data_IF_195515313105
#
_entry.id   IF_195515313105
#
_cell.length_a   1.000
_cell.length_b   1.000
_cell.length_c   1.000
_cell.angle_alpha   90.00
_cell.angle_beta   90.00
_cell.angle_gamma   90.00
#
_symmetry.space_group_name_H-M   'P 1'
#
loop_
_entity.id
_entity.type
_entity.pdbx_description
1 polymer ?
#
# COMPACT_ATOMS: atom_id res chain seq x y z
N UNK A 1 -17.37 7.58 63.04
CA UNK A 1 -16.38 8.01 61.05
C UNK A 1 -17.10 7.36 60.37
N UNK A 2 -17.79 7.68 59.69
CA UNK A 2 -18.76 6.64 58.32
C UNK A 2 -17.91 7.79 57.17
N UNK A 3 -16.79 6.99 56.48
CA UNK A 3 -16.69 7.67 55.31
C UNK A 3 -17.52 7.15 54.23
N UNK A 4 -18.96 7.97 54.46
CA UNK A 4 -19.65 8.11 53.17
C UNK A 4 -19.37 9.09 52.52
N UNK A 5 -18.63 8.64 51.37
CA UNK A 5 -18.26 10.05 50.46
C UNK A 5 -19.50 10.21 50.10
N UNK A 6 -20.08 11.08 49.74
CA UNK A 6 -21.39 11.53 49.08
C UNK A 6 -21.24 11.20 47.56
N UNK A 7 -21.69 10.28 47.37
CA UNK A 7 -21.08 9.79 45.70
C UNK A 7 -22.89 10.60 45.04
N UNK A 8 -23.19 11.39 45.35
CA UNK A 8 -25.10 12.30 44.86
C UNK A 8 -24.71 12.34 43.42
N UNK A 9 -23.77 12.62 42.91
CA UNK A 9 -23.40 12.51 41.16
C UNK A 9 -22.69 11.55 40.56
N UNK A 10 -21.94 11.24 41.13
CA UNK A 10 -20.99 9.84 40.11
C UNK A 10 -21.76 8.90 39.54
N UNK A 11 -22.88 7.78 39.97
CA UNK A 11 -23.11 6.85 39.38
C UNK A 11 -24.30 7.30 38.31
N UNK A 12 -24.71 8.42 38.22
CA UNK A 12 -25.74 8.41 37.40
C UNK A 12 -24.59 8.81 36.20
N UNK A 13 -23.54 9.95 36.69
CA UNK A 13 -22.96 10.15 35.60
C UNK A 13 -21.97 9.13 34.99
N UNK A 14 -21.37 8.13 35.77
CA UNK A 14 -21.02 7.21 34.81
C UNK A 14 -22.09 6.49 34.17
N UNK A 15 -23.04 6.44 34.52
CA UNK A 15 -23.92 5.98 33.29
C UNK A 15 -24.09 6.53 32.36
N UNK A 16 -24.35 7.79 32.56
CA UNK A 16 -24.35 8.37 31.05
C UNK A 16 -22.98 8.53 29.84
N UNK A 17 -21.73 8.54 30.80
CA UNK A 17 -20.53 8.29 29.96
C UNK A 17 -20.19 6.96 29.78
N UNK A 18 -20.68 5.69 30.22
CA UNK A 18 -20.83 4.94 29.84
C UNK A 18 -21.86 4.21 28.70
N UNK A 19 -22.91 4.96 28.67
CA UNK A 19 -23.74 4.88 27.59
C UNK A 19 -23.71 5.70 26.46
N UNK A 20 -23.19 7.02 26.65
CA UNK A 20 -22.62 7.13 25.38
C UNK A 20 -21.51 6.92 25.25
N UNK A 21 -20.43 5.97 25.68
CA UNK A 21 -19.22 5.20 25.04
C UNK A 21 -19.64 4.72 24.42
N UNK A 22 -20.29 3.91 24.89
CA UNK A 22 -20.94 2.49 24.15
C UNK A 22 -21.50 2.65 22.94
N UNK A 23 -22.27 4.09 22.91
CA UNK A 23 -22.68 4.86 21.96
C UNK A 23 -21.85 4.59 20.81
N UNK A 24 -21.22 5.40 20.63
CA UNK A 24 -20.03 6.33 19.90
C UNK A 24 -19.28 5.14 19.37
N UNK A 25 -18.63 3.79 20.24
CA UNK A 25 -17.76 2.43 19.85
C UNK A 25 -19.01 2.07 18.22
N UNK A 26 -20.21 1.69 18.93
CA UNK A 26 -21.34 1.39 18.45
C UNK A 26 -21.11 2.09 17.01
N UNK A 27 -21.71 3.07 17.15
CA UNK A 27 -21.52 3.98 15.90
C UNK A 27 -20.35 3.84 15.04
N UNK A 28 -18.66 3.84 15.95
CA UNK A 28 -17.59 3.35 15.04
C UNK A 28 -17.62 2.20 14.31
N UNK A 29 -18.37 1.32 15.30
CA UNK A 29 -18.18 0.07 14.51
C UNK A 29 -19.45 -0.57 13.46
N UNK A 30 -20.44 0.43 13.80
CA UNK A 30 -21.27 0.16 12.38
C UNK A 30 -20.97 0.97 10.81
N UNK A 31 -20.38 2.32 11.22
CA UNK A 31 -19.94 2.91 9.87
C UNK A 31 -18.28 2.33 9.11
N UNK A 32 -17.71 2.09 9.92
CA UNK A 32 -16.39 1.47 9.68
C UNK A 32 -16.47 0.20 8.37
N UNK A 33 -17.22 -0.66 8.80
CA UNK A 33 -17.37 -1.56 7.23
C UNK A 33 -17.93 -1.08 5.94
N UNK A 34 -19.00 0.09 6.21
CA UNK A 34 -19.67 0.80 4.96
C UNK A 34 -18.09 1.65 4.69
N UNK A 35 -17.23 1.88 4.60
CA UNK A 35 -15.92 3.14 4.54
C UNK A 35 -14.90 1.73 3.92
N UNK A 36 -14.71 0.45 4.88
CA UNK A 36 -13.93 -0.67 4.68
C UNK A 36 -14.36 -1.22 3.05
N UNK A 37 -15.37 -1.58 2.82
CA UNK A 37 -16.20 -2.20 1.87
C UNK A 37 -15.61 -1.67 0.35
N UNK A 38 -14.98 -0.41 0.27
CA UNK A 38 -14.59 0.41 -0.80
C UNK A 38 -13.65 0.02 -0.80
N UNK A 39 -12.23 -0.80 0.15
CA UNK A 39 -10.93 -1.14 0.25
C UNK A 39 -10.49 -1.96 -1.04
N UNK A 40 -9.33 -2.32 -1.46
CA UNK A 40 -9.20 -3.01 -2.30
C UNK A 40 -9.67 -4.41 -2.17
N UNK A 41 -10.36 -5.43 -2.70
CA UNK A 41 -11.10 -6.78 -2.25
C UNK A 41 -9.80 -7.82 -2.37
N UNK A 42 -10.42 -8.59 -1.58
CA UNK A 42 -8.94 -9.81 -1.83
C UNK A 42 -8.36 -10.32 -3.22
N UNK A 43 -9.34 -10.50 -3.80
CA UNK A 43 -9.19 -10.86 -5.30
C UNK A 43 -8.09 -9.58 -6.07
N UNK A 44 -8.46 -8.41 -5.74
CA UNK A 44 -7.42 -7.72 -6.24
C UNK A 44 -6.12 -7.66 -5.40
N UNK A 45 -6.00 -7.80 -4.50
CA UNK A 45 -4.63 -7.87 -3.40
C UNK A 45 -4.15 -9.41 -3.89
N UNK A 46 -4.89 -10.37 -4.37
CA UNK A 46 -3.99 -11.72 -5.17
C UNK A 46 -3.18 -11.23 -6.52
N UNK A 47 -4.08 -10.75 -7.11
CA UNK A 47 -3.16 -10.11 -8.40
C UNK A 47 -1.93 -9.04 -8.08
N UNK A 48 -1.50 -9.13 -6.93
CA UNK A 48 -0.31 -8.78 -6.87
C UNK A 48 0.77 -9.28 -6.72
N UNK A 49 1.21 -10.91 -7.20
CA UNK A 49 2.20 -11.32 -7.40
C UNK A 49 1.93 -12.12 -8.69
N UNK A 50 2.78 -12.11 -10.30
CA UNK A 50 2.60 -12.97 -11.21
C UNK A 50 4.05 -13.35 -11.82
N UNK A 51 3.47 -14.64 -12.53
CA UNK A 51 5.10 -14.84 -13.48
C UNK A 51 4.71 -14.94 -14.38
N UNK A 52 6.20 -14.55 -15.04
CA UNK A 52 6.18 -13.85 -16.33
C UNK A 52 7.39 -14.71 -16.59
N UNK A 53 7.21 -15.82 -18.09
CA UNK A 53 7.92 -17.23 -18.72
C UNK A 53 8.50 -15.38 -19.77
N UNK A 54 9.87 -15.45 -19.85
CA UNK A 54 10.61 -14.48 -20.43
C UNK A 54 11.80 -15.85 -21.52
N UNK A 55 11.76 -17.02 -21.56
CA UNK A 55 12.40 -17.99 -22.08
C UNK A 55 12.22 -17.50 -23.99
N UNK A 56 11.32 -16.94 -24.42
CA UNK A 56 10.51 -16.99 -25.97
C UNK A 56 11.20 -15.36 -25.85
N UNK A 57 11.71 -14.32 -25.28
CA UNK A 57 11.94 -13.25 -25.36
C UNK A 57 13.87 -13.03 -26.09
N UNK A 58 13.03 -12.41 -27.41
CA UNK A 58 14.56 -12.51 -28.18
C UNK A 58 15.43 -11.45 -27.62
N UNK A 59 16.71 -11.20 -28.05
CA UNK A 59 17.18 -9.95 -28.19
C UNK A 59 17.21 -8.67 -29.07
N UNK A 60 16.93 -7.18 -28.01
CA UNK A 60 16.50 -6.42 -28.82
C UNK A 60 14.69 -6.02 -28.65
N UNK A 61 14.26 -7.25 -28.46
CA UNK A 61 12.43 -7.20 -28.25
C UNK A 61 11.82 -6.87 -27.07
N UNK A 62 11.05 -6.58 -27.23
CA UNK A 62 10.38 -6.32 -25.94
C UNK A 62 8.97 -6.72 -25.34
N UNK A 63 8.38 -6.88 -24.57
CA UNK A 63 6.89 -7.24 -23.87
C UNK A 63 6.67 -6.95 -23.19
N UNK A 64 5.17 -6.58 -22.76
CA UNK A 64 3.85 -5.65 -22.56
C UNK A 64 3.57 -6.49 -21.53
N UNK A 65 3.94 -6.18 -20.42
CA UNK A 65 2.53 -7.49 -19.40
C UNK A 65 1.52 -6.83 -18.47
N UNK A 66 0.47 -7.02 -18.36
CA UNK A 66 0.00 -6.73 -17.19
C UNK A 66 -0.34 -6.70 -16.35
N UNK A 67 -0.14 -5.99 -15.02
CA UNK A 67 0.57 -5.92 -13.48
C UNK A 67 -0.17 -5.27 -12.55
N UNK A 68 -1.28 -5.18 -11.98
CA UNK A 68 -2.23 -4.54 -11.22
C UNK A 68 -3.07 -3.20 -12.17
N UNK A 69 -3.14 -3.56 -13.49
CA UNK A 69 -4.25 -2.90 -13.86
C UNK A 69 -2.61 -1.97 -14.70
N UNK A 70 -1.74 -1.76 -14.67
CA UNK A 70 -0.25 -1.17 -15.42
C UNK A 70 0.59 -1.90 -16.52
N UNK A 71 0.49 -1.72 -17.36
CA UNK A 71 1.58 -2.00 -18.34
C UNK A 71 2.97 -2.10 -17.62
N UNK A 72 3.59 -3.01 -17.51
CA UNK A 72 4.86 -3.40 -17.22
C UNK A 72 6.44 -4.17 -17.89
N UNK A 73 7.06 -2.91 -18.84
CA UNK A 73 7.81 -3.67 -19.72
C UNK A 73 9.01 -4.01 -19.21
N UNK A 74 9.11 -5.32 -20.18
CA UNK A 74 10.33 -6.17 -20.06
C UNK A 74 10.76 -6.34 -21.33
N UNK A 75 12.01 -5.47 -21.35
CA UNK A 75 13.09 -5.87 -22.50
C UNK A 75 14.50 -6.64 -22.38
N UNK A 76 14.56 -7.14 -23.51
CA UNK A 76 15.99 -7.68 -23.47
C UNK A 76 16.51 -7.15 -24.34
N UNK A 77 17.24 -6.46 -23.50
CA UNK A 77 18.01 -4.95 -24.59
C UNK A 77 19.40 -6.22 -25.14
N UNK A 78 19.81 -5.34 -26.46
CA UNK A 78 21.18 -5.20 -27.08
C UNK A 78 22.50 -4.72 -26.64
N UNK A 79 23.22 -5.35 -26.83
CA UNK A 79 24.62 -4.80 -26.58
C UNK A 79 25.02 -3.12 -26.55
N UNK A 80 24.44 -2.80 -27.49
CA UNK A 80 24.59 -1.51 -28.26
C UNK A 80 23.68 -0.26 -27.22
N UNK A 81 22.71 -1.41 -26.90
CA UNK A 81 21.59 -0.40 -25.80
C UNK A 81 22.38 -0.44 -24.16
N UNK A 82 22.81 -1.21 -24.44
CA UNK A 82 23.39 -1.35 -22.82
C UNK A 82 24.59 -0.50 -22.82
N UNK A 83 25.64 -0.52 -23.56
CA UNK A 83 26.63 0.36 -23.99
C UNK A 83 26.41 1.88 -24.07
N UNK A 84 25.35 2.63 -24.89
CA UNK A 84 24.28 3.12 -24.91
C UNK A 84 24.26 3.96 -23.21
N UNK A 85 23.42 3.21 -22.84
CA UNK A 85 22.97 3.83 -21.55
C UNK A 85 24.16 3.11 -20.23
N UNK A 86 24.87 2.96 -20.45
CA UNK A 86 26.07 3.31 -19.54
C UNK A 86 26.93 4.51 -19.91
N UNK A 87 27.02 5.19 -21.18
CA UNK A 87 27.90 6.02 -21.38
C UNK A 87 27.20 7.66 -20.93
N UNK A 88 25.77 7.51 -20.34
CA UNK A 88 25.69 8.83 -19.80
C UNK A 88 26.16 9.19 -18.74
N UNK A 89 26.26 10.54 -18.58
CA UNK A 89 26.68 11.43 -17.23
C UNK A 89 25.50 11.50 -16.49
N UNK A 90 25.56 11.36 -15.64
CA UNK A 90 24.48 11.54 -14.31
C UNK A 90 23.84 12.93 -13.87
N UNK A 91 24.51 13.81 -14.39
CA UNK A 91 24.77 15.14 -14.27
C UNK A 91 23.68 15.91 -15.74
N UNK A 92 23.77 14.85 -16.81
CA UNK A 92 22.91 15.04 -17.97
C UNK A 92 21.31 14.27 -17.96
N UNK A 93 21.17 13.78 -16.54
CA UNK A 93 19.89 13.30 -16.35
C UNK A 93 18.85 14.20 -15.63
N UNK A 94 17.66 14.43 -15.88
CA UNK A 94 16.83 15.02 -14.89
C UNK A 94 17.03 14.81 -13.53
N UNK A 95 16.32 13.75 -13.29
CA UNK A 95 15.95 12.78 -12.68
C UNK A 95 17.91 11.60 -12.21
N UNK A 96 19.01 12.00 -11.31
CA UNK A 96 19.61 11.54 -11.46
C UNK A 96 19.60 10.25 -9.99
N UNK A 97 18.46 9.89 -9.65
CA UNK A 97 18.00 8.96 -8.43
C UNK A 97 17.36 8.03 -9.31
N UNK A 98 17.94 6.76 -8.60
CA UNK A 98 17.42 5.31 -9.46
C UNK A 98 16.14 5.03 -9.01
N UNK A 99 15.26 4.72 -8.87
CA UNK A 99 13.98 4.03 -8.96
C UNK A 99 13.81 2.54 -9.03
N UNK A 100 14.86 1.96 -8.22
CA UNK A 100 14.84 0.25 -8.58
C UNK A 100 14.64 0.22 -6.97
N UNK A 101 13.79 -0.90 -6.46
CA UNK A 101 13.06 -1.25 -5.30
C UNK A 101 13.99 -2.27 -4.93
N UNK A 102 14.53 -3.17 -5.72
CA UNK A 102 15.08 -4.42 -5.33
C UNK A 102 16.71 -3.93 -5.60
N UNK A 103 17.07 -2.72 -4.91
CA UNK A 103 18.66 -2.26 -4.56
C UNK A 103 19.01 -2.70 -3.58
N UNK A 104 20.26 -4.06 -3.12
CA UNK A 104 20.84 -4.01 -2.03
C UNK A 104 21.21 -2.80 -1.48
N UNK A 105 20.67 -2.48 0.10
CA UNK A 105 21.02 -1.83 1.30
C UNK A 105 20.62 -0.45 1.20
N UNK A 106 19.37 -0.64 0.92
CA UNK A 106 18.12 0.55 1.35
C UNK A 106 17.13 -0.06 2.12
#
# INVERSE_FOLDING_TARGET
MSHAEDHEGTRRDFLYYATAGAGAVTAGAAVWPLVNQMNPSADVKALSSILVDVSGVEVGTQISVMFLGKPVFIRRRTQEEIEAARAVELSELIDPRSEIANKPGT
#
